data_IF_956022667573
#
_entry.id   IF_956022667573
#
_cell.length_a   1.000
_cell.length_b   1.000
_cell.length_c   1.000
_cell.angle_alpha   90.00
_cell.angle_beta   90.00
_cell.angle_gamma   90.00
#
_symmetry.space_group_name_H-M   'P 1'
#
loop_
_entity.id
_entity.type
_entity.pdbx_description
1 polymer ?
#
# COMPACT_ATOMS: atom_id res chain seq x y z
N UNK A 1 17.10 30.71 -6.93
CA UNK A 1 16.36 29.55 -7.19
C UNK A 1 17.12 28.78 -6.71
N UNK A 2 16.58 27.49 -6.31
CA UNK A 2 17.43 26.44 -6.49
C UNK A 2 16.22 24.72 -6.65
N UNK A 3 16.47 24.00 -7.76
CA UNK A 3 15.57 23.22 -7.52
C UNK A 3 16.03 21.98 -7.52
N UNK A 4 14.96 21.65 -6.40
CA UNK A 4 15.08 20.51 -5.85
C UNK A 4 13.88 19.61 -6.65
N UNK A 5 14.70 18.42 -7.07
CA UNK A 5 14.30 17.34 -7.74
C UNK A 5 13.57 16.57 -6.64
N UNK A 6 12.31 16.23 -6.00
CA UNK A 6 11.73 15.72 -5.38
C UNK A 6 11.54 14.47 -5.97
N UNK A 7 11.84 13.37 -5.77
CA UNK A 7 11.52 11.75 -6.33
C UNK A 7 10.75 10.98 -5.77
N UNK A 8 9.92 11.88 -6.68
CA UNK A 8 8.00 10.74 -6.88
C UNK A 8 8.41 9.85 -6.89
N UNK A 9 8.45 8.20 -6.78
CA UNK A 9 8.32 7.22 -6.77
C UNK A 9 7.17 6.72 -7.43
N UNK A 10 7.09 7.20 -8.90
CA UNK A 10 6.38 6.42 -10.01
C UNK A 10 6.89 5.19 -10.29
N UNK A 11 6.46 3.96 -9.59
CA UNK A 11 6.88 2.62 -9.57
C UNK A 11 5.67 2.42 -10.79
N UNK A 12 6.94 2.27 -12.04
CA UNK A 12 6.75 1.83 -13.57
C UNK A 12 6.50 0.12 -13.27
N UNK A 13 5.79 0.09 -12.25
CA UNK A 13 4.72 -1.56 -12.61
C UNK A 13 5.43 -1.89 -14.46
N UNK A 14 6.26 -2.26 -14.63
CA UNK A 14 6.25 -3.19 -15.82
C UNK A 14 6.06 -4.19 -15.65
N UNK A 15 4.67 -4.61 -14.40
CA UNK A 15 3.70 -5.66 -14.53
C UNK A 15 3.28 -5.51 -15.71
N UNK A 16 3.27 -6.83 -16.22
CA UNK A 16 2.96 -7.45 -17.85
C UNK A 16 1.81 -8.18 -16.91
N UNK A 17 0.51 -7.30 -17.28
CA UNK A 17 -0.36 -7.54 -16.86
C UNK A 17 -1.57 -7.95 -17.40
N UNK A 18 -0.85 -9.55 -17.91
CA UNK A 18 -1.86 -10.65 -18.91
C UNK A 18 -3.31 -10.35 -18.10
N UNK A 19 -4.38 -9.30 -18.25
CA UNK A 19 -5.61 -9.34 -18.24
C UNK A 19 -5.91 -10.66 -18.47
N UNK A 20 -6.65 -11.82 -17.47
CA UNK A 20 -7.01 -12.80 -17.66
C UNK A 20 -8.18 -12.69 -18.88
N UNK A 21 -8.75 -11.95 -20.04
CA UNK A 21 -9.63 -12.56 -20.57
C UNK A 21 -9.13 -13.73 -21.46
N UNK A 22 -10.09 -14.71 -20.77
CA UNK A 22 -10.69 -15.30 -21.51
C UNK A 22 -11.60 -15.06 -22.97
N UNK A 23 -11.60 -15.67 -23.70
CA UNK A 23 -11.69 -15.53 -25.36
C UNK A 23 -11.39 -13.89 -26.24
N UNK A 24 -10.54 -13.72 -26.04
CA UNK A 24 -9.67 -12.83 -26.97
C UNK A 24 -9.99 -13.50 -28.50
N UNK A 25 -9.49 -14.56 -28.47
CA UNK A 25 -10.01 -15.38 -29.82
C UNK A 25 -10.97 -16.08 -30.06
N UNK A 26 -11.50 -15.95 -31.12
CA UNK A 26 -12.88 -16.73 -31.59
C UNK A 26 -12.11 -17.45 -33.16
N UNK A 27 -13.23 -18.53 -33.41
CA UNK A 27 -13.49 -18.66 -34.74
C UNK A 27 -14.94 -18.50 -35.74
N UNK A 28 -14.97 -18.42 -37.06
CA UNK A 28 -16.25 -17.74 -37.50
C UNK A 28 -16.50 -19.42 -37.91
N UNK A 29 -17.68 -19.49 -36.82
CA UNK A 29 -18.47 -21.46 -36.94
C UNK A 29 -19.28 -21.45 -38.18
N UNK A 30 -19.69 -20.03 -38.47
CA UNK A 30 -20.07 -19.90 -39.92
C UNK A 30 -19.23 -18.72 -40.99
N UNK A 31 -19.78 -18.44 -42.19
CA UNK A 31 -19.91 -17.03 -42.69
C UNK A 31 -20.18 -15.88 -41.64
N UNK A 32 -19.36 -14.67 -41.71
CA UNK A 32 -19.82 -13.63 -40.82
C UNK A 32 -19.87 -12.29 -42.18
N UNK A 33 -20.89 -11.69 -41.52
CA UNK A 33 -20.65 -10.34 -42.22
C UNK A 33 -20.51 -9.44 -40.84
N UNK A 34 -18.97 -8.58 -41.57
CA UNK A 34 -18.38 -8.08 -40.17
C UNK A 34 -19.07 -6.41 -40.56
N UNK A 35 -20.08 -5.70 -39.63
CA UNK A 35 -20.58 -4.50 -40.19
C UNK A 35 -20.05 -3.17 -39.09
N UNK A 36 -20.79 -1.88 -39.56
CA UNK A 36 -19.86 -0.86 -39.19
C UNK A 36 -20.81 -0.80 -37.97
N UNK A 37 -21.66 -1.48 -37.38
CA UNK A 37 -22.15 -1.09 -36.20
C UNK A 37 -23.42 -2.53 -35.74
N UNK A 38 -23.90 -2.42 -34.42
CA UNK A 38 -24.42 -3.83 -33.72
C UNK A 38 -25.66 -3.48 -34.35
N UNK A 39 -25.97 -4.30 -35.90
CA UNK A 39 -27.36 -4.45 -36.40
C UNK A 39 -27.50 -4.90 -37.85
N UNK A 40 -28.48 -4.98 -37.72
CA UNK A 40 -28.66 -5.74 -39.35
C UNK A 40 -29.13 -4.57 -40.43
N UNK A 41 -29.33 -3.35 -39.63
CA UNK A 41 -29.20 -1.91 -40.68
C UNK A 41 -28.27 -1.30 -41.12
N UNK A 42 -26.91 -2.35 -40.21
CA UNK A 42 -25.48 -1.63 -40.37
C UNK A 42 -25.19 -2.08 -41.26
N UNK A 43 -24.18 -1.19 -42.18
CA UNK A 43 -23.86 -1.17 -43.45
C UNK A 43 -22.24 -3.02 -43.51
N UNK A 44 -22.39 -3.83 -44.35
CA UNK A 44 -21.56 -5.14 -44.24
C UNK A 44 -20.49 -3.88 -44.89
N UNK A 45 -18.96 -4.34 -43.82
CA UNK A 45 -17.50 -3.43 -44.42
C UNK A 45 -16.81 -4.89 -44.97
N UNK A 46 -16.98 -6.14 -44.48
CA UNK A 46 -16.10 -7.28 -45.03
C UNK A 46 -16.94 -8.11 -44.76
N UNK A 47 -16.53 -9.46 -45.70
CA UNK A 47 -17.48 -10.97 -45.14
C UNK A 47 -16.04 -11.33 -44.73
N UNK A 48 -16.19 -12.58 -43.83
CA UNK A 48 -15.18 -13.16 -43.11
C UNK A 48 -15.85 -15.02 -42.91
N UNK A 49 -14.97 -15.56 -44.00
CA UNK A 49 -15.11 -16.99 -44.01
C UNK A 49 -15.43 -17.78 -42.98
N UNK A 50 -16.19 -19.11 -43.01
CA UNK A 50 -16.01 -20.32 -42.07
C UNK A 50 -14.61 -20.80 -41.55
N UNK A 51 -14.10 -21.03 -40.35
CA UNK A 51 -12.53 -21.30 -40.17
C UNK A 51 -11.93 -20.47 -39.98
N UNK A 52 -12.48 -19.22 -40.48
CA UNK A 52 -11.36 -17.87 -39.66
C UNK A 52 -11.67 -17.15 -38.63
N UNK A 53 -10.32 -17.53 -37.84
CA UNK A 53 -9.37 -17.00 -36.59
C UNK A 53 -10.11 -15.46 -36.50
N UNK A 54 -10.67 -15.05 -35.67
CA UNK A 54 -11.15 -13.70 -35.50
C UNK A 54 -10.35 -13.18 -33.72
N UNK A 55 -10.12 -12.07 -33.99
CA UNK A 55 -9.72 -11.38 -32.45
C UNK A 55 -10.94 -11.00 -31.94
N UNK A 56 -11.67 -11.66 -30.81
CA UNK A 56 -12.56 -10.63 -29.94
C UNK A 56 -12.25 -9.65 -29.24
N UNK A 57 -12.66 -7.94 -29.38
CA UNK A 57 -12.28 -6.79 -28.68
C UNK A 57 -13.44 -7.10 -27.58
N UNK A 58 -14.46 -7.29 -27.62
CA UNK A 58 -15.81 -6.97 -26.68
C UNK A 58 -17.10 -7.57 -27.17
N UNK A 59 -17.49 -8.67 -26.18
CA UNK A 59 -18.56 -8.88 -26.14
C UNK A 59 -20.06 -8.32 -25.22
N UNK A 60 -20.94 -7.58 -25.74
CA UNK A 60 -21.85 -7.13 -24.95
C UNK A 60 -22.72 -6.07 -25.53
N UNK A 61 -22.78 -5.80 -27.02
CA UNK A 61 -24.14 -5.19 -27.90
C UNK A 61 -25.15 -5.80 -28.09
N UNK A 62 -25.77 -6.54 -27.08
CA UNK A 62 -26.59 -7.66 -27.55
C UNK A 62 -26.25 -9.07 -28.10
N UNK A 63 -26.62 -9.74 -29.07
CA UNK A 63 -26.42 -10.54 -29.85
C UNK A 63 -24.97 -10.23 -30.59
N UNK A 64 -24.60 -9.17 -30.58
CA UNK A 64 -23.55 -8.68 -31.32
C UNK A 64 -22.02 -8.59 -30.52
N UNK A 65 -20.73 -8.73 -30.97
CA UNK A 65 -19.16 -8.77 -30.73
C UNK A 65 -18.86 -7.89 -31.34
N UNK A 66 -17.72 -7.37 -30.91
CA UNK A 66 -16.93 -6.46 -31.66
C UNK A 66 -15.77 -7.14 -31.67
N UNK A 67 -15.30 -7.84 -33.20
CA UNK A 67 -14.22 -8.72 -33.77
C UNK A 67 -12.95 -7.57 -34.53
N UNK A 68 -11.80 -7.41 -34.39
CA UNK A 68 -10.75 -7.40 -35.50
C UNK A 68 -10.72 -8.32 -36.37
N UNK A 69 -11.15 -8.60 -37.62
CA UNK A 69 -10.58 -8.70 -38.97
C UNK A 69 -9.60 -8.02 -39.57
N UNK A 70 -7.98 -8.56 -40.26
CA UNK A 70 -6.68 -7.93 -40.87
C UNK A 70 -6.81 -6.54 -40.15
N UNK A 71 -6.93 -5.37 -40.80
CA UNK A 71 -7.16 -4.18 -40.33
C UNK A 71 -8.38 -3.35 -40.07
N UNK A 72 -9.72 -4.07 -40.06
CA UNK A 72 -11.18 -3.46 -40.29
C UNK A 72 -11.56 -4.34 -38.43
N UNK A 73 -11.81 -3.04 -37.58
CA UNK A 73 -12.99 -3.62 -36.74
C UNK A 73 -14.35 -3.30 -36.98
N UNK A 74 -14.98 -4.28 -36.26
CA UNK A 74 -16.21 -3.97 -36.79
C UNK A 74 -17.38 -5.55 -36.01
N UNK A 75 -18.36 -5.35 -36.04
CA UNK A 75 -19.63 -5.86 -35.08
C UNK A 75 -19.92 -7.28 -36.11
N UNK A 76 -19.80 -8.30 -35.41
CA UNK A 76 -20.24 -9.43 -35.82
C UNK A 76 -21.78 -10.38 -34.47
N UNK A 77 -22.32 -11.30 -35.58
CA UNK A 77 -23.54 -11.64 -34.30
C UNK A 77 -22.26 -13.18 -33.73
N UNK A 78 -23.03 -12.64 -32.23
CA UNK A 78 -21.72 -13.19 -30.94
C UNK A 78 -22.49 -15.25 -31.14
N UNK A 79 -23.56 -15.40 -31.64
CA UNK A 79 -23.64 -16.67 -31.70
C UNK A 79 -23.33 -17.31 -33.05
N UNK A 80 -22.16 -16.72 -33.78
CA UNK A 80 -21.68 -17.18 -34.79
C UNK A 80 -19.86 -17.45 -34.81
N UNK A 81 -19.50 -17.09 -33.37
CA UNK A 81 -18.44 -17.47 -32.72
C UNK A 81 -18.28 -18.25 -32.17
N UNK A 82 -17.05 -19.15 -32.35
CA UNK A 82 -17.00 -20.52 -31.26
C UNK A 82 -15.52 -20.38 -31.18
N UNK A 83 -14.94 -20.92 -29.82
CA UNK A 83 -13.97 -20.98 -29.06
C UNK A 83 -13.18 -21.42 -29.78
N UNK A 84 -11.41 -21.42 -30.42
CA UNK A 84 -10.67 -22.64 -30.91
C UNK A 84 -10.01 -23.00 -29.13
N UNK A 85 -10.36 -24.58 -28.97
CA UNK A 85 -9.85 -25.06 -27.77
C UNK A 85 -8.06 -25.43 -27.40
N UNK A 86 -8.11 -24.94 -28.61
CA UNK A 86 -6.25 -25.55 -29.39
C UNK A 86 -5.80 -24.29 -28.12
N UNK A 87 -6.01 -22.98 -28.38
CA UNK A 87 -5.01 -21.41 -27.85
C UNK A 87 -5.67 -21.53 -26.62
N UNK A 88 -7.44 -21.76 -26.39
CA UNK A 88 -7.27 -21.84 -25.39
C UNK A 88 -6.88 -22.73 -23.87
N UNK A 89 -6.34 -23.56 -24.57
CA UNK A 89 -5.37 -25.21 -23.50
C UNK A 89 -4.22 -24.61 -23.59
N UNK A 90 -3.28 -24.15 -25.02
CA UNK A 90 -2.09 -23.44 -24.58
C UNK A 90 -1.90 -22.30 -23.80
N UNK A 91 -2.68 -21.30 -23.84
CA UNK A 91 -2.96 -20.36 -22.82
C UNK A 91 -3.29 -20.87 -21.35
N UNK A 92 -3.64 -21.81 -21.15
CA UNK A 92 -4.13 -22.81 -19.50
C UNK A 92 -2.62 -22.85 -19.28
N UNK A 93 -2.20 -24.07 -20.32
CA UNK A 93 -0.56 -24.26 -19.65
C UNK A 93 0.16 -23.49 -19.74
N UNK A 94 0.63 -22.20 -20.58
CA UNK A 94 0.96 -21.28 -19.95
C UNK A 94 0.94 -20.33 -18.60
N UNK A 95 -0.16 -20.23 -18.14
CA UNK A 95 -0.74 -19.98 -16.99
C UNK A 95 -0.65 -20.42 -15.77
N UNK A 96 -0.30 -21.79 -15.95
CA UNK A 96 -0.26 -22.98 -14.86
C UNK A 96 1.16 -22.81 -15.15
N UNK A 97 1.99 -23.23 -15.77
CA UNK A 97 3.65 -22.93 -15.94
C UNK A 97 3.92 -21.66 -15.28
N UNK A 98 3.04 -20.06 -15.11
CA UNK A 98 3.92 -18.98 -15.21
C UNK A 98 3.72 -19.23 -12.99
N UNK A 99 1.80 -19.77 -12.89
CA UNK A 99 1.53 -19.87 -11.39
C UNK A 99 2.61 -21.05 -10.46
N UNK A 100 3.01 -22.25 -11.04
CA UNK A 100 3.77 -22.90 -10.65
C UNK A 100 5.52 -22.34 -10.31
N UNK A 101 5.70 -21.98 -11.70
CA UNK A 101 7.08 -20.77 -11.34
C UNK A 101 7.14 -19.33 -9.87
N UNK A 102 5.81 -19.12 -9.89
CA UNK A 102 5.87 -17.83 -9.12
C UNK A 102 5.36 -19.04 -7.70
N UNK A 103 4.75 -19.70 -7.66
CA UNK A 103 4.67 -20.52 -5.79
C UNK A 103 6.08 -21.12 -5.87
N UNK A 104 6.87 -21.53 -6.70
CA UNK A 104 8.31 -21.98 -6.43
C UNK A 104 8.82 -21.16 -6.02
N UNK A 105 9.24 -20.11 -6.75
CA UNK A 105 9.53 -18.51 -5.93
C UNK A 105 9.59 -18.52 -4.64
N UNK A 106 8.13 -18.45 -4.14
CA UNK A 106 7.30 -17.96 -3.16
C UNK A 106 8.21 -18.82 -2.03
N UNK A 107 7.56 -20.04 -2.60
CA UNK A 107 8.25 -21.20 -1.53
C UNK A 107 10.20 -21.37 -1.10
N UNK A 108 10.94 -20.85 -1.98
CA UNK A 108 12.55 -20.29 -2.07
C UNK A 108 12.17 -19.26 -0.98
N UNK A 109 11.64 -18.11 -1.37
CA UNK A 109 11.74 -17.12 -0.59
C UNK A 109 11.67 -17.45 1.19
N UNK A 110 10.55 -18.31 1.43
CA UNK A 110 9.81 -18.18 2.56
C UNK A 110 11.05 -19.40 3.40
N UNK A 111 11.34 -20.54 2.70
CA UNK A 111 12.80 -20.89 3.05
C UNK A 111 13.78 -20.37 3.33
N UNK A 112 14.24 -19.33 2.76
CA UNK A 112 15.52 -18.30 2.69
C UNK A 112 14.91 -17.61 3.93
N UNK A 113 14.29 -16.99 4.29
CA UNK A 113 13.37 -16.50 5.63
C UNK A 113 13.52 -17.54 6.80
N UNK A 114 12.93 -18.33 6.63
CA UNK A 114 13.43 -19.63 7.81
C UNK A 114 14.56 -19.98 8.04
N UNK A 115 15.40 -19.45 6.94
CA UNK A 115 16.96 -20.03 7.11
C UNK A 115 17.71 -18.81 8.33
N UNK A 116 17.52 -17.81 7.77
CA UNK A 116 18.07 -16.41 8.60
C UNK A 116 17.32 -16.62 9.52
N UNK A 117 16.37 -17.05 10.16
CA UNK A 117 15.43 -16.50 11.31
C UNK A 117 16.18 -18.08 12.19
N UNK A 118 16.39 -19.52 11.87
CA UNK A 118 17.18 -20.19 12.25
C UNK A 118 18.24 -19.56 12.32
N UNK A 119 19.51 -18.98 11.84
CA UNK A 119 20.58 -18.91 11.99
C UNK A 119 21.01 -18.05 13.02
N UNK A 120 20.02 -16.47 13.07
CA UNK A 120 19.87 -15.44 13.98
C UNK A 120 19.61 -15.98 15.37
N UNK A 121 18.72 -16.86 15.48
CA UNK A 121 18.65 -17.83 17.03
C UNK A 121 19.86 -18.45 17.14
N UNK A 122 20.14 -19.51 16.52
CA UNK A 122 21.39 -19.99 17.03
C UNK A 122 22.65 -19.27 17.13
N UNK A 123 23.04 -18.06 16.64
CA UNK A 123 24.21 -16.75 16.91
C UNK A 123 23.50 -16.65 18.49
N UNK A 124 22.58 -16.43 18.73
CA UNK A 124 21.99 -15.78 20.51
C UNK A 124 22.03 -16.64 20.88
N UNK A 125 21.84 -18.08 20.89
CA UNK A 125 21.85 -19.31 21.95
C UNK A 125 23.20 -19.50 21.91
N UNK A 126 24.58 -19.53 20.76
CA UNK A 126 25.74 -19.99 21.06
C UNK A 126 26.36 -18.07 21.91
N UNK A 127 25.84 -16.98 21.81
CA UNK A 127 26.05 -16.12 22.63
C UNK A 127 25.80 -16.18 24.32
N UNK A 128 24.57 -16.65 24.00
CA UNK A 128 24.03 -16.72 25.84
C UNK A 128 25.26 -17.93 26.72
N UNK A 129 25.29 -18.87 25.59
CA UNK A 129 26.28 -20.04 26.33
C UNK A 129 27.69 -20.15 26.40
N UNK A 130 28.03 -18.91 25.80
CA UNK A 130 29.71 -18.02 25.62
C UNK A 130 29.53 -16.89 26.99
N UNK A 131 28.40 -16.37 27.33
CA UNK A 131 28.46 -15.58 28.67
C UNK A 131 28.26 -16.51 29.88
N UNK A 132 27.40 -17.28 29.41
CA UNK A 132 27.45 -18.69 30.92
C UNK A 132 28.52 -19.15 30.98
N UNK A 133 29.12 -19.36 30.43
CA UNK A 133 30.55 -20.35 30.71
C UNK A 133 31.84 -19.44 31.43
N UNK A 134 31.57 -17.87 30.28
CA UNK A 134 32.55 -16.63 30.85
C UNK A 134 31.97 -16.82 32.58
N UNK A 135 30.71 -16.20 32.71
CA UNK A 135 30.02 -16.24 33.95
C UNK A 135 30.76 -17.34 35.03
N UNK A 136 30.84 -18.81 34.63
CA UNK A 136 30.85 -19.81 35.56
C UNK A 136 32.38 -19.90 35.51
N UNK A 137 33.81 -19.47 34.59
CA UNK A 137 35.29 -19.59 34.95
C UNK A 137 35.46 -18.27 36.12
N UNK A 138 34.70 -17.02 35.81
CA UNK A 138 34.86 -15.99 36.78
C UNK A 138 33.97 -16.26 38.29
N UNK A 139 33.09 -17.05 38.53
CA UNK A 139 32.73 -17.30 39.66
C UNK A 139 34.11 -18.57 40.10
N UNK A 140 34.20 -19.40 39.23
CA UNK A 140 35.40 -20.43 39.66
C UNK A 140 36.88 -20.08 39.90
N UNK A 141 37.54 -18.47 39.58
CA UNK A 141 38.18 -18.19 39.76
C UNK A 141 38.26 -17.28 41.65
N UNK A 142 36.80 -16.67 41.06
CA UNK A 142 36.64 -16.06 42.67
C UNK A 142 36.74 -17.48 43.90
N UNK A 143 36.02 -18.58 43.44
CA UNK A 143 35.68 -19.29 44.61
C UNK A 143 37.51 -19.94 45.31
N UNK A 144 38.19 -19.96 43.70
CA UNK A 144 39.78 -20.57 44.15
C UNK A 144 40.43 -18.82 44.75
N UNK A 145 40.25 -18.39 44.62
CA UNK A 145 40.80 -16.94 45.22
C UNK A 145 40.05 -17.06 47.01
N UNK A 146 38.90 -17.01 47.04
CA UNK A 146 38.69 -17.11 48.67
C UNK A 146 38.86 -18.32 49.35
N UNK A 147 38.81 -19.34 48.66
CA UNK A 147 39.80 -20.54 49.18
C UNK A 147 41.17 -20.15 49.38
N UNK A 148 42.19 -19.78 48.51
CA UNK A 148 43.76 -19.28 48.71
C UNK A 148 43.77 -18.26 50.24
N UNK A 149 42.75 -17.09 50.41
CA UNK A 149 42.47 -16.44 51.38
C UNK A 149 42.22 -16.89 52.52
N UNK A 150 41.18 -18.05 52.67
CA UNK A 150 40.82 -18.87 53.65
C UNK A 150 42.00 -19.82 54.15
N UNK A 151 42.94 -20.38 53.37
CA UNK A 151 44.32 -21.01 54.12
C UNK A 151 45.07 -19.81 54.26
N UNK A 152 45.60 -18.94 53.81
CA UNK A 152 46.38 -17.81 54.22
C UNK A 152 45.81 -17.17 55.73
N UNK A 153 44.48 -17.08 55.88
CA UNK A 153 44.16 -16.96 56.95
C UNK A 153 44.20 -17.71 58.48
N UNK A 154 43.65 -18.98 58.13
CA UNK A 154 43.85 -20.18 58.52
C UNK A 154 45.47 -20.32 59.12
N UNK A 155 46.65 -20.51 58.06
CA UNK A 155 48.15 -20.19 58.30
C UNK A 155 48.28 -19.16 59.22
N UNK A 156 47.77 -17.87 59.08
CA UNK A 156 47.96 -16.98 60.14
C UNK A 156 47.59 -16.99 61.43
N UNK A 157 46.27 -17.45 61.47
CA UNK A 157 45.52 -17.99 62.94
C UNK A 157 46.68 -19.17 63.12
N UNK A 158 47.50 -20.31 63.01
CA UNK A 158 48.33 -20.99 63.43
C UNK A 158 49.45 -21.04 63.77
N UNK A 159 49.92 -19.60 63.07
CA UNK A 159 50.95 -19.18 63.31
C UNK A 159 51.12 -18.17 64.59
N UNK A 160 50.34 -17.52 64.99
CA UNK A 160 49.96 -16.69 65.74
C UNK A 160 49.52 -17.20 67.17
N UNK A 161 48.46 -18.73 67.08
CA UNK A 161 48.47 -19.57 67.68
C UNK A 161 49.69 -20.63 68.35
N UNK A 162 50.57 -20.62 67.86
CA UNK A 162 52.07 -20.86 68.09
C UNK A 162 52.31 -20.30 68.71
N UNK A 163 52.60 -18.78 67.98
CA UNK A 163 53.80 -17.88 69.06
C UNK A 163 53.33 -17.29 70.37
N UNK A 164 51.49 -17.27 70.39
CA UNK A 164 51.20 -17.44 71.93
C UNK A 164 51.57 -18.71 72.65
N UNK A 165 51.19 -19.95 72.00
CA UNK A 165 51.78 -21.26 72.66
C UNK A 165 53.20 -20.74 72.75
N UNK A 166 54.21 -20.32 72.60
CA UNK A 166 55.29 -20.45 72.73
C UNK A 166 55.53 -19.07 73.85
N UNK A 167 55.20 -17.93 73.64
CA UNK A 167 54.87 -17.17 74.66
C UNK A 167 54.44 -17.34 75.82
N UNK A 168 53.24 -18.01 75.94
CA UNK A 168 52.68 -18.62 76.79
C UNK A 168 53.29 -19.83 78.02
N UNK A 169 54.11 -20.62 77.33
CA UNK A 169 55.55 -21.74 77.61
C UNK A 169 56.28 -20.55 77.87
N UNK A 170 57.27 -19.79 77.17
CA UNK A 170 58.41 -18.71 78.08
C UNK A 170 57.78 -18.15 78.84
N UNK A 171 56.81 -17.31 79.01
CA UNK A 171 55.71 -16.86 80.81
C UNK A 171 55.33 -18.12 81.53
N UNK A 172 54.82 -19.59 81.08
CA UNK A 172 54.86 -20.15 82.37
C UNK A 172 56.00 -20.56 82.67
N UNK A 173 57.55 -20.89 82.08
CA UNK A 173 58.63 -20.77 82.79
C UNK A 173 59.13 -19.92 83.73
N UNK A 174 58.43 -18.54 83.10
CA UNK A 174 58.69 -17.37 84.03
C UNK A 174 58.20 -16.94 85.14
N UNK A 175 56.66 -17.57 85.48
CA UNK A 175 55.46 -17.42 86.25
C UNK A 175 56.20 -18.65 87.05
N UNK A 176 56.80 -19.83 86.75
CA UNK A 176 57.47 -20.45 87.40
C UNK A 176 58.25 -20.04 88.25
N UNK A 177 59.02 -18.67 87.67
CA UNK A 177 60.03 -18.53 88.94
C UNK A 177 59.17 -17.27 89.45
N UNK A 178 58.35 -17.03 89.00
CA UNK A 178 57.51 -15.09 89.48
C UNK A 178 56.43 -15.49 89.49
N UNK A 179 55.77 -14.61 90.62
CA UNK A 179 53.78 -15.18 90.37
C UNK A 179 53.49 -13.40 90.81
N UNK A 180 51.95 -13.88 90.30
CA UNK A 180 50.73 -12.62 89.79
C UNK A 180 51.12 -11.48 88.55
N UNK A 181 50.55 -11.08 87.93
CA UNK A 181 48.50 -10.93 88.36
C UNK A 181 48.53 -9.44 88.21
N UNK A 182 46.68 -8.76 87.58
CA UNK A 182 45.81 -9.37 87.18
C UNK A 182 45.02 -8.69 86.32
N UNK A 183 43.89 -9.04 85.60
CA UNK A 183 42.46 -8.33 85.30
C UNK A 183 42.67 -7.73 83.49
N UNK A 184 41.31 -6.79 82.75
CA UNK A 184 40.77 -6.96 81.70
C UNK A 184 39.69 -6.26 81.55
N UNK A 185 39.28 -5.85 80.27
CA UNK A 185 37.88 -5.14 79.81
C UNK A 185 37.71 -5.05 78.65
N UNK A 186 36.49 -5.10 78.04
CA UNK A 186 36.25 -4.56 76.38
C UNK A 186 34.90 -3.44 76.11
N UNK A 187 35.18 -2.97 74.74
CA UNK A 187 33.55 -2.09 74.14
C UNK A 187 32.91 -2.57 72.61
N UNK A 188 31.76 -2.50 72.23
CA UNK A 188 31.07 -2.49 70.99
C UNK A 188 30.91 -1.43 70.17
N UNK A 189 29.93 -1.69 69.53
CA UNK A 189 29.44 -0.81 68.44
C UNK A 189 27.99 -0.69 67.59
N UNK A 190 26.90 0.13 67.22
CA UNK A 190 25.66 -0.01 67.02
C UNK A 190 25.53 0.96 65.13
N UNK A 191 23.83 0.88 64.98
CA UNK A 191 23.73 1.59 63.57
C UNK A 191 21.47 1.70 63.75
N UNK A 192 21.47 2.59 62.96
CA UNK A 192 21.64 2.94 61.62
C UNK A 192 20.18 4.03 60.85
N UNK A 193 19.91 4.48 59.95
CA UNK A 193 18.95 4.89 59.17
C UNK A 193 18.20 5.89 58.99
N UNK A 194 17.71 6.52 57.39
CA UNK A 194 16.42 7.22 57.60
C UNK A 194 15.78 7.31 55.92
N UNK A 195 14.50 7.62 55.68
CA UNK A 195 14.25 7.77 53.90
C UNK A 195 12.66 7.05 53.58
N UNK A 196 12.22 8.18 52.83
CA UNK A 196 10.71 8.10 51.92
C UNK A 196 10.24 9.01 51.11
N UNK A 197 9.06 9.13 50.02
CA UNK A 197 8.14 8.39 49.96
C UNK A 197 7.02 8.92 48.39
N UNK A 198 6.20 7.98 48.23
CA UNK A 198 5.12 7.95 47.72
C UNK A 198 4.68 8.90 46.12
N UNK A 199 4.21 8.25 45.26
CA UNK A 199 3.31 8.85 43.87
C UNK A 199 1.83 9.52 43.52
N UNK A 200 1.26 10.00 42.72
CA UNK A 200 -0.03 11.00 42.43
C UNK A 200 -0.67 10.09 41.14
N UNK A 201 -2.39 10.62 40.97
CA UNK A 201 -2.85 9.86 39.94
C UNK A 201 -4.33 11.13 39.26
N UNK A 202 -5.01 10.77 38.37
CA UNK A 202 -5.68 11.70 37.70
C UNK A 202 -6.74 11.54 37.03
N UNK A 203 -7.59 12.21 36.78
CA UNK A 203 -8.94 11.79 35.90
C UNK A 203 -9.49 12.50 35.38
N UNK A 204 -10.16 12.05 34.17
CA UNK A 204 -10.96 12.76 32.66
C UNK A 204 -12.22 13.44 32.83
N UNK A 205 -12.95 13.64 32.05
CA UNK A 205 -14.46 14.12 31.81
C UNK A 205 -14.90 13.67 30.30
N UNK A 206 -16.13 14.12 30.07
CA UNK A 206 -16.70 14.18 28.88
C UNK A 206 -17.38 15.14 28.17
N UNK A 207 -17.28 15.57 26.68
CA UNK A 207 -17.71 16.33 26.44
C UNK A 207 -19.47 16.34 25.77
N UNK A 208 -20.50 17.18 25.80
CA UNK A 208 -21.58 17.53 25.07
C UNK A 208 -21.58 18.18 23.72
N UNK A 209 -22.51 17.54 22.49
CA UNK A 209 -22.99 18.19 21.65
C UNK A 209 -24.08 19.41 21.22
N UNK A 210 -23.77 19.84 20.13
CA UNK A 210 -24.25 21.33 19.48
C UNK A 210 -24.09 20.86 18.14
N UNK A 211 -25.50 20.92 17.85
CA UNK A 211 -26.07 20.77 16.33
C UNK A 211 -25.65 21.77 15.20
N UNK A 212 -25.02 22.70 14.52
CA UNK A 212 -24.67 23.52 13.36
C UNK A 212 -25.74 22.97 12.44
N UNK A 213 -26.42 23.83 12.06
CA UNK A 213 -27.08 23.77 10.49
C UNK A 213 -26.33 23.92 9.37
N UNK A 214 -26.41 22.93 8.36
CA UNK A 214 -25.33 23.29 7.64
C UNK A 214 -26.00 23.73 6.33
N UNK A 215 -24.89 24.45 5.82
CA UNK A 215 -25.18 25.48 4.72
C UNK A 215 -25.19 24.73 3.50
N UNK A 216 -25.39 23.46 3.26
CA UNK A 216 -25.70 22.82 1.73
C UNK A 216 -27.14 21.36 2.67
N UNK A 217 -27.53 22.74 3.32
CA UNK A 217 -29.31 21.97 3.71
C UNK A 217 -30.29 21.98 2.77
N UNK A 218 -30.30 23.11 1.80
CA UNK A 218 -31.55 23.24 0.60
C UNK A 218 -30.83 22.62 -0.31
N UNK A 219 -29.27 21.73 -0.34
CA UNK A 219 -28.81 21.19 -1.24
C UNK A 219 -29.42 19.52 -1.63
N UNK A 220 -29.95 19.41 -2.73
CA UNK A 220 -30.68 17.70 -3.18
C UNK A 220 -29.11 16.71 -2.90
N UNK A 221 -29.19 15.99 -2.15
CA UNK A 221 -28.75 14.89 -1.98
C UNK A 221 -28.50 13.34 -3.45
N UNK A 222 -27.54 13.41 -4.12
CA UNK A 222 -27.79 12.39 -5.30
C UNK A 222 -26.71 11.06 -4.75
N UNK A 223 -27.01 9.90 -5.24
CA UNK A 223 -27.03 8.18 -4.72
C UNK A 223 -26.60 8.39 -6.77
N UNK A 224 -25.05 7.75 -6.62
CA UNK A 224 -24.84 7.88 -8.13
C UNK A 224 -24.02 6.16 -8.50
N UNK A 225 -24.02 5.90 -9.43
CA UNK A 225 -22.92 4.57 -9.08
C UNK A 225 -22.00 4.83 -10.28
N UNK A 226 -21.21 3.91 -9.27
CA UNK A 226 -19.54 3.83 -9.90
C UNK A 226 -20.02 3.82 -11.65
N UNK A 227 -19.45 5.11 -12.49
CA UNK A 227 -18.93 5.10 -13.68
C UNK A 227 -20.34 6.61 -14.23
N UNK A 228 -21.26 6.29 -13.56
CA UNK A 228 -22.46 7.60 -14.26
C UNK A 228 -21.58 8.79 -13.98
N UNK A 229 -22.50 9.60 -14.82
CA UNK A 229 -22.28 11.11 -14.56
C UNK A 229 -23.12 12.02 -13.79
N UNK A 230 -22.63 12.73 -13.14
CA UNK A 230 -23.39 13.58 -12.17
C UNK A 230 -24.83 14.49 -12.86
N UNK A 231 -25.53 15.33 -13.10
CA UNK A 231 -26.03 15.88 -13.10
C UNK A 231 -26.18 17.13 -13.38
N UNK A 232 -25.28 17.92 -12.72
CA UNK A 232 -24.70 18.61 -13.12
C UNK A 232 -23.76 18.86 -14.11
N UNK A 233 -23.53 17.69 -14.40
CA UNK A 233 -22.76 18.11 -16.20
C UNK A 233 -23.36 16.84 -16.92
N UNK A 234 -24.93 17.39 -16.77
CA UNK A 234 -26.13 16.25 -17.51
C UNK A 234 -26.24 16.81 -18.91
N UNK A 235 -25.60 17.95 -19.39
CA UNK A 235 -25.50 18.65 -20.78
C UNK A 235 -24.41 17.90 -21.61
N UNK A 236 -23.61 17.17 -20.51
CA UNK A 236 -22.02 16.98 -21.62
C UNK A 236 -22.34 16.05 -22.50
N UNK A 237 -21.75 15.78 -23.27
CA UNK A 237 -21.58 14.17 -24.00
C UNK A 237 -20.48 13.43 -24.16
N UNK A 238 -19.86 12.61 -23.52
CA UNK A 238 -18.54 11.97 -24.02
C UNK A 238 -18.44 11.37 -25.10
N UNK A 239 -16.94 11.74 -25.42
CA UNK A 239 -15.83 11.37 -26.82
C UNK A 239 -15.58 10.21 -26.79
N UNK A 240 -15.62 9.22 -27.66
CA UNK A 240 -15.33 7.75 -27.21
C UNK A 240 -14.45 7.52 -28.97
N UNK A 241 -13.91 6.80 -28.87
CA UNK A 241 -13.32 6.06 -30.09
C UNK A 241 -12.79 4.64 -29.96
N UNK A 242 -13.73 4.16 -30.53
CA UNK A 242 -14.33 2.85 -29.86
C UNK A 242 -13.47 1.92 -31.17
N UNK A 243 -12.10 2.74 -32.43
CA UNK A 243 -11.46 2.01 -32.79
C UNK A 243 -9.97 1.61 -31.92
N UNK A 244 -9.84 2.06 -30.50
CA UNK A 244 -8.93 2.31 -29.94
C UNK A 244 -9.34 0.96 -28.82
N UNK A 245 -8.69 0.22 -28.37
CA UNK A 245 -9.04 -1.00 -27.04
C UNK A 245 -7.63 0.00 -25.95
N UNK A 246 -8.37 0.67 -25.68
CA UNK A 246 -7.48 1.78 -24.10
C UNK A 246 -8.43 1.76 -23.04
N UNK A 247 -7.77 2.33 -21.54
CA UNK A 247 -8.24 2.56 -20.85
C UNK A 247 -7.55 3.25 -19.85
N UNK A 248 -8.30 4.28 -18.86
CA UNK A 248 -7.74 4.87 -17.54
C UNK A 248 -8.50 4.14 -16.61
N UNK A 249 -7.83 3.16 -16.07
CA UNK A 249 -8.69 2.19 -15.03
C UNK A 249 -8.28 3.68 -13.43
N UNK A 250 -9.00 3.59 -12.74
CA UNK A 250 -9.30 4.42 -11.86
C UNK A 250 -9.66 3.44 -10.08
N UNK A 251 -8.58 2.93 -9.18
CA UNK A 251 -8.89 2.54 -8.51
C UNK A 251 -9.54 4.06 -6.89
N UNK A 252 -10.16 3.45 -6.43
CA UNK A 252 -10.72 4.93 -5.00
C UNK A 252 -10.79 3.91 -4.36
N UNK A 253 -10.12 4.49 -2.85
CA UNK A 253 -9.96 3.59 -1.61
C UNK A 253 -11.32 3.85 -0.92
N UNK A 254 -11.03 3.43 0.27
CA UNK A 254 -12.21 3.42 0.93
C UNK A 254 -12.80 4.86 1.92
N UNK A 255 -11.67 6.27 2.06
CA UNK A 255 -11.86 6.91 2.38
C UNK A 255 -12.69 8.13 2.00
N UNK A 256 -12.64 8.13 0.62
CA UNK A 256 -13.11 9.16 -0.30
C UNK A 256 -14.04 8.66 -1.35
N UNK A 257 -15.11 8.91 -1.85
CA UNK A 257 -15.86 9.46 -3.03
C UNK A 257 -15.46 10.56 -4.10
N UNK A 258 -15.27 10.04 -5.30
CA UNK A 258 -14.88 11.01 -6.15
C UNK A 258 -15.50 11.23 -7.33
N UNK A 259 -15.98 12.34 -7.94
CA UNK A 259 -15.87 12.89 -9.29
C UNK A 259 -14.98 13.47 -10.06
N UNK A 260 -14.39 12.58 -11.26
CA UNK A 260 -13.29 12.17 -11.78
C UNK A 260 -13.49 12.89 -13.43
N UNK A 261 -12.86 13.85 -13.96
CA UNK A 261 -13.17 14.42 -15.56
C UNK A 261 -12.01 14.31 -15.69
N UNK A 262 -11.54 13.75 -17.50
CA UNK A 262 -10.25 13.05 -17.92
C UNK A 262 -10.91 14.45 -19.27
N UNK A 263 -9.53 15.68 -19.47
CA UNK A 263 -9.43 16.77 -19.84
C UNK A 263 -8.35 16.71 -20.86
N UNK A 264 -9.03 16.60 -22.35
CA UNK A 264 -7.88 16.74 -23.37
C UNK A 264 -7.70 17.92 -23.87
N UNK A 265 -6.28 17.70 -23.63
CA UNK A 265 -5.20 19.44 -23.51
C UNK A 265 -5.17 19.49 -24.95
N UNK A 266 -5.14 20.95 -24.81
CA UNK A 266 -5.76 21.53 -26.35
C UNK A 266 -4.41 22.25 -26.55
N UNK A 267 -4.25 22.90 -27.78
CA UNK A 267 -2.86 23.99 -27.94
C UNK A 267 -3.02 25.00 -26.94
N UNK A 268 -3.89 25.54 -26.11
CA UNK A 268 -3.93 26.36 -25.05
C UNK A 268 -4.73 26.13 -24.11
N UNK A 269 -4.65 26.65 -22.49
CA UNK A 269 -5.39 25.97 -21.37
C UNK A 269 -6.96 26.52 -22.12
N UNK A 270 -7.27 27.46 -22.82
CA UNK A 270 -8.64 27.72 -23.59
C UNK A 270 -9.72 26.77 -24.78
N UNK A 271 -8.45 25.87 -25.20
CA UNK A 271 -8.74 24.87 -26.15
C UNK A 271 -9.25 23.27 -25.38
N UNK A 272 -8.59 23.34 -23.60
CA UNK A 272 -9.13 22.44 -23.10
C UNK A 272 -10.19 21.75 -23.31
N UNK A 273 -10.55 20.26 -23.29
CA UNK A 273 -11.95 20.26 -23.35
C UNK A 273 -12.51 18.55 -22.98
N UNK A 274 -13.02 18.76 -21.46
CA UNK A 274 -13.48 17.39 -21.15
C UNK A 274 -14.23 16.29 -22.11
N UNK A 275 -13.82 15.49 -21.81
CA UNK A 275 -14.52 14.10 -22.76
C UNK A 275 -14.73 12.85 -22.03
N UNK A 276 -14.88 13.43 -20.65
CA UNK A 276 -15.80 12.30 -19.61
C UNK A 276 -15.55 12.70 -18.16
N UNK A 277 -16.71 12.42 -17.31
CA UNK A 277 -17.02 12.77 -16.11
C UNK A 277 -17.45 11.35 -15.46
N UNK A 278 -17.12 10.98 -14.28
CA UNK A 278 -17.52 10.07 -13.57
C UNK A 278 -17.30 10.19 -12.37
N UNK A 279 -18.81 9.83 -11.75
CA UNK A 279 -18.64 9.70 -10.53
C UNK A 279 -18.04 8.52 -9.91
N UNK A 280 -17.74 8.29 -8.85
CA UNK A 280 -17.12 6.85 -8.49
C UNK A 280 -16.90 6.45 -6.73
N UNK A 281 -17.54 5.78 -6.48
CA UNK A 281 -17.98 4.99 -4.87
C UNK A 281 -16.50 4.73 -4.34
N UNK A 282 -16.53 5.01 -3.33
CA UNK A 282 -15.65 4.54 -2.58
C UNK A 282 -14.78 2.98 -2.43
N UNK A 283 -14.12 2.00 -2.33
CA UNK A 283 -13.84 1.14 -2.14
C UNK A 283 -14.19 0.43 -3.46
N UNK A 284 -13.83 1.60 -4.87
CA UNK A 284 -13.97 0.42 -6.17
C UNK A 284 -13.53 0.69 -7.55
N UNK A 285 -13.26 0.12 -8.39
CA UNK A 285 -12.52 0.45 -9.32
C UNK A 285 -13.42 0.70 -10.95
N UNK A 286 -12.84 1.86 -10.95
CA UNK A 286 -13.94 2.45 -12.78
C UNK A 286 -13.32 1.86 -13.48
N UNK A 287 -13.39 1.70 -14.76
CA UNK A 287 -12.68 1.80 -16.31
C UNK A 287 -13.38 3.24 -17.23
N UNK A 288 -12.60 4.12 -17.52
CA UNK A 288 -12.61 5.14 -18.52
C UNK A 288 -12.06 4.49 -19.88
N UNK A 289 -13.03 4.16 -20.31
CA UNK A 289 -12.34 3.25 -22.30
C UNK A 289 -12.53 4.29 -23.22
N UNK A 290 -11.79 3.44 -24.54
CA UNK A 290 -12.17 4.07 -25.79
C UNK A 290 -11.77 5.57 -25.64
N UNK A 291 -10.97 6.01 -24.96
CA UNK A 291 -10.31 7.36 -24.88
C UNK A 291 -9.52 7.89 -26.46
N UNK A 292 -10.15 8.97 -27.19
CA UNK A 292 -9.32 9.14 -28.84
C UNK A 292 -7.85 9.70 -28.07
N UNK A 293 -6.96 9.31 -29.61
CA UNK A 293 -5.90 9.74 -29.19
C UNK A 293 -5.21 11.09 -28.90
N UNK A 294 -4.24 11.35 -28.07
CA UNK A 294 -4.32 12.53 -27.33
C UNK A 294 -3.59 12.76 -26.20
N UNK A 295 -3.10 14.23 -25.69
CA UNK A 295 -2.47 13.82 -24.30
C UNK A 295 -3.82 14.77 -23.32
N UNK A 296 -3.82 14.43 -21.98
CA UNK A 296 -4.64 14.31 -21.46
C UNK A 296 -4.76 14.77 -19.71
N UNK A 297 -4.96 15.32 -19.34
CA UNK A 297 -5.04 15.61 -17.45
C UNK A 297 -6.61 15.07 -16.87
N UNK A 298 -6.36 14.56 -15.56
CA UNK A 298 -7.33 14.35 -14.83
C UNK A 298 -7.41 16.18 -13.73
N UNK A 299 -9.02 16.13 -13.48
CA UNK A 299 -9.45 17.51 -12.90
C UNK A 299 -10.56 16.36 -11.88
N UNK A 300 -10.27 16.35 -10.54
CA UNK A 300 -10.95 15.61 -9.62
C UNK A 300 -11.75 16.42 -8.40
N UNK A 301 -13.29 16.12 -8.34
CA UNK A 301 -13.69 15.98 -7.09
C UNK A 301 -13.01 14.98 -5.77
N UNK A 302 -13.20 15.65 -4.57
CA UNK A 302 -12.39 14.39 -3.48
C UNK A 302 -14.09 14.86 -2.63
N UNK A 303 -14.34 13.56 -1.74
CA UNK A 303 -15.21 13.92 -0.37
C UNK A 303 -16.29 12.60 -0.16
N UNK A 304 -17.50 12.79 0.49
CA UNK A 304 -18.47 12.21 0.97
C UNK A 304 -19.70 13.18 0.55
N UNK A 305 -20.90 12.59 0.96
CA UNK A 305 -22.63 12.97 0.61
C UNK A 305 -22.36 14.17 -0.88
N UNK A 306 -22.06 13.65 -1.76
CA UNK A 306 -22.27 14.72 -2.76
C UNK A 306 -23.97 15.12 -2.87
N UNK A 307 -23.76 16.42 -3.49
CA UNK A 307 -24.93 17.32 -3.46
C UNK A 307 -24.83 18.22 -4.79
N UNK A 308 -26.15 18.64 -5.28
CA UNK A 308 -26.35 19.02 -6.28
C UNK A 308 -27.41 20.48 -6.08
N UNK A 309 -27.40 21.71 -6.46
CA UNK A 309 -28.49 22.72 -6.93
C UNK A 309 -28.19 23.63 -7.79
N UNK A 310 -29.60 24.35 -8.37
CA UNK A 310 -29.64 24.74 -9.30
C UNK A 310 -29.05 26.50 -9.18
N UNK A 311 -27.99 27.25 -9.56
CA UNK A 311 -27.38 28.76 -9.63
C UNK A 311 -27.65 28.94 -10.72
N UNK A 312 -27.95 30.41 -11.15
CA UNK A 312 -28.24 31.19 -12.61
C UNK A 312 -28.78 30.33 -13.83
N UNK A 313 -29.26 29.03 -13.40
CA UNK A 313 -29.90 28.23 -14.35
C UNK A 313 -28.60 26.96 -14.81
N UNK A 314 -27.76 27.30 -14.10
CA UNK A 314 -26.70 25.92 -14.12
C UNK A 314 -26.73 25.23 -13.18
N UNK A 315 -26.72 23.89 -13.44
CA UNK A 315 -26.63 22.81 -12.12
C UNK A 315 -25.36 22.81 -11.85
N UNK A 316 -25.07 23.05 -10.55
CA UNK A 316 -23.75 22.52 -9.90
C UNK A 316 -24.01 21.63 -9.32
N UNK A 317 -22.25 21.11 -8.46
CA UNK A 317 -22.42 19.54 -7.83
C UNK A 317 -20.82 20.08 -6.88
N UNK A 318 -21.06 19.31 -6.05
CA UNK A 318 -20.33 19.84 -4.91
C UNK A 318 -20.15 18.32 -3.87
N UNK A 319 -19.03 17.89 -3.01
CA UNK A 319 -19.15 17.21 -2.18
C UNK A 319 -19.23 18.26 -1.07
N UNK A 320 -20.17 17.49 0.36
CA UNK A 320 -20.85 18.27 1.41
C UNK A 320 -19.53 17.77 2.61
N UNK A 321 -18.91 16.80 2.49
CA UNK A 321 -18.16 16.38 3.79
C UNK A 321 -16.34 16.05 3.09
N UNK A 322 -15.82 16.97 3.67
CA UNK A 322 -14.09 16.70 3.48
C UNK A 322 -13.70 16.81 1.88
N UNK A 323 -14.40 18.11 1.67
CA UNK A 323 -14.33 17.97 -0.35
C UNK A 323 -13.03 18.88 -0.28
N UNK A 324 -12.31 18.20 -1.61
CA UNK A 324 -11.01 18.22 -1.95
C UNK A 324 -11.40 18.51 -3.37
N UNK A 325 -10.30 19.60 -4.41
CA UNK A 325 -10.41 20.18 -5.51
C UNK A 325 -9.17 20.14 -6.64
N UNK A 326 -8.64 19.28 -7.62
CA UNK A 326 -7.77 19.32 -7.68
C UNK A 326 -7.52 18.95 -9.58
N UNK A 327 -7.00 20.04 -9.84
CA UNK A 327 -6.13 19.68 -11.31
C UNK A 327 -4.57 18.98 -11.36
N UNK A 328 -4.88 17.72 -11.46
CA UNK A 328 -3.76 17.07 -11.55
C UNK A 328 -2.79 17.31 -12.45
N UNK A 329 -1.51 16.81 -12.43
CA UNK A 329 -0.34 17.60 -13.00
C UNK A 329 0.18 16.31 -13.77
N UNK A 330 0.21 15.13 -13.54
CA UNK A 330 -0.11 14.01 -14.60
C UNK A 330 -0.76 13.97 -15.73
N UNK A 331 0.29 13.95 -16.89
CA UNK A 331 -0.09 13.96 -18.69
C UNK A 331 0.08 12.54 -19.11
N UNK A 332 -1.46 12.31 -19.04
CA UNK A 332 -1.63 10.91 -19.92
C UNK A 332 -1.37 10.70 -21.32
N UNK A 333 -0.47 10.00 -22.12
CA UNK A 333 -0.44 10.51 -23.39
C UNK A 333 -1.22 8.99 -24.21
N UNK A 334 -2.40 8.99 -24.74
CA UNK A 334 -3.20 8.39 -25.12
C UNK A 334 -2.98 7.84 -26.77
N UNK A 335 -2.04 8.64 -27.17
CA UNK A 335 -1.23 8.62 -28.52
C UNK A 335 -0.94 7.16 -28.74
N UNK A 336 -0.93 6.48 -30.03
CA UNK A 336 -0.84 4.91 -30.20
C UNK A 336 0.65 5.29 -30.83
N UNK A 337 1.80 4.48 -29.86
CA UNK A 337 3.35 4.37 -30.25
C UNK A 337 3.26 3.09 -31.17
N UNK A 338 4.12 3.71 -32.38
CA UNK A 338 4.52 2.60 -33.42
C UNK A 338 5.54 2.21 -33.09
N UNK A 339 5.84 0.64 -33.58
CA UNK A 339 7.28 0.14 -32.87
C UNK A 339 7.19 -0.85 -34.14
N UNK A 340 8.54 -1.52 -34.41
CA UNK A 340 8.56 -2.18 -35.49
C UNK A 340 8.22 -3.71 -35.30
N UNK A 341 7.44 -3.84 -33.82
CA UNK A 341 6.67 -5.04 -33.66
C UNK A 341 4.99 -4.73 -33.28
N UNK A 342 4.62 -3.55 -34.02
CA UNK A 342 3.38 -3.22 -34.57
C UNK A 342 3.22 -1.60 -33.53
N UNK A 343 1.74 -2.10 -33.48
CA UNK A 343 0.95 -0.35 -33.05
C UNK A 343 1.04 -0.49 -31.19
N UNK A 344 1.42 -0.02 -30.16
CA UNK A 344 1.08 0.21 -29.11
C UNK A 344 -0.14 0.79 -28.88
N UNK A 345 -1.29 0.74 -28.07
CA UNK A 345 -2.40 1.68 -27.47
C UNK A 345 -2.40 2.17 -26.37
N UNK A 346 -1.49 3.03 -25.91
CA UNK A 346 -1.42 3.46 -24.01
C UNK A 346 -2.29 3.10 -23.27
N UNK A 347 -2.66 2.43 -22.40
CA UNK A 347 -3.45 2.54 -21.14
C UNK A 347 -2.79 2.45 -19.38
N UNK A 348 -4.18 3.44 -18.75
CA UNK A 348 -2.92 4.20 -17.51
C UNK A 348 -4.15 3.19 -16.37
N UNK A 349 -3.04 3.58 -15.17
CA UNK A 349 -3.57 3.45 -13.70
C UNK A 349 -3.26 4.30 -13.25
N UNK A 350 -4.88 5.05 -12.43
CA UNK A 350 -4.63 5.85 -11.14
C UNK A 350 -5.28 5.38 -10.09
N UNK A 351 -4.16 5.66 -8.95
CA UNK A 351 -4.87 5.28 -7.48
C UNK A 351 -5.37 6.45 -6.80
N UNK A 352 -6.54 6.98 -6.06
CA UNK A 352 -7.31 7.81 -5.64
C UNK A 352 -7.63 7.18 -4.12
N UNK A 353 -6.46 7.83 -3.13
CA UNK A 353 -7.67 7.49 -1.69
C UNK A 353 -6.79 8.73 -0.94
N UNK A 354 -7.74 8.90 0.08
CA UNK A 354 -7.26 10.09 1.03
C UNK A 354 -6.84 9.14 2.30
N UNK A 355 -5.74 10.00 3.20
CA UNK A 355 -5.60 9.09 4.42
C UNK A 355 -7.38 9.42 5.16
N UNK A 356 -7.09 8.52 6.66
CA UNK A 356 -7.88 8.35 7.19
C UNK A 356 -8.34 9.70 8.22
N UNK A 357 -7.67 10.64 8.40
CA UNK A 357 -8.03 12.19 8.42
C UNK A 357 -8.81 12.76 7.41
N UNK A 358 -8.79 12.77 6.42
CA UNK A 358 -9.34 13.17 5.11
C UNK A 358 -8.43 14.26 4.24
N UNK A 359 -7.03 13.84 4.43
CA UNK A 359 -6.12 14.89 3.55
C UNK A 359 -5.57 13.61 2.41
N UNK A 360 -5.07 14.31 1.38
CA UNK A 360 -4.19 13.73 0.55
C UNK A 360 -2.87 13.59 1.03
N UNK A 361 -2.40 12.07 1.01
CA UNK A 361 -1.44 11.68 1.50
C UNK A 361 0.11 12.44 1.87
N UNK A 362 0.34 13.89 1.49
CA UNK A 362 1.37 14.45 1.59
C UNK A 362 1.85 15.62 2.41
N UNK A 363 3.15 15.32 2.37
CA UNK A 363 3.69 16.83 3.53
C UNK A 363 3.77 17.99 3.61
N UNK A 364 3.69 18.32 2.66
CA UNK A 364 3.08 19.74 1.95
C UNK A 364 1.64 19.68 1.77
N UNK A 365 1.19 20.63 2.59
CA UNK A 365 -0.15 20.95 2.68
C UNK A 365 -1.25 21.80 0.91
N UNK A 366 0.21 22.46 0.38
CA UNK A 366 -0.05 23.16 -0.94
C UNK A 366 -0.73 22.77 -1.87
N UNK A 367 -0.25 21.58 -2.51
CA UNK A 367 -0.82 21.25 -3.69
C UNK A 367 -2.55 20.40 -3.33
N UNK A 368 -3.20 20.18 -2.44
CA UNK A 368 -4.27 19.25 -1.99
C UNK A 368 -5.79 19.94 -2.52
N UNK A 369 -5.80 21.23 -2.65
CA UNK A 369 -6.76 21.66 -2.88
C UNK A 369 -6.57 22.80 -4.08
N UNK A 370 -5.91 22.36 -5.28
CA UNK A 370 -5.12 23.66 -6.26
C UNK A 370 -6.05 24.19 -6.94
N UNK A 371 -7.26 23.91 -7.10
CA UNK A 371 -8.28 24.41 -8.07
C UNK A 371 -9.90 24.84 -6.97
N UNK A 372 -10.37 25.99 -7.29
CA UNK A 372 -11.97 26.02 -6.44
C UNK A 372 -12.27 25.30 -7.06
N UNK A 373 -13.63 25.11 -6.00
CA UNK A 373 -14.98 24.37 -6.29
C UNK A 373 -15.90 25.07 -7.51
N UNK A 374 -15.71 26.07 -7.93
CA UNK A 374 -16.56 26.59 -8.90
C UNK A 374 -15.36 26.42 -10.00
N UNK A 375 -14.40 26.81 -9.79
CA UNK A 375 -13.26 26.14 -10.99
C UNK A 375 -13.55 24.68 -11.78
N UNK A 376 -13.93 23.91 -10.51
CA UNK A 376 -14.42 22.69 -11.18
C UNK A 376 -15.60 22.52 -11.77
N UNK A 377 -16.32 23.13 -11.15
CA UNK A 377 -17.75 23.13 -12.02
C UNK A 377 -17.60 23.92 -13.48
N UNK A 378 -16.91 24.23 -13.71
CA UNK A 378 -16.53 25.01 -14.99
C UNK A 378 -15.94 24.28 -16.08
N UNK A 379 -15.02 23.30 -15.80
CA UNK A 379 -14.13 22.48 -16.62
C UNK A 379 -15.52 21.02 -17.36
#
# INVERSE_FOLDING_TARGET
MRSIFTFMLLVIATSVGYAQFSEQYAMAGKKLELRTGPGLEYNVVAEIPQGTQVYVINSGYGDWSTIQYKQTNGFVLTNLLTADSRIAEAERAAREAEAKKAAAKAAAEEAIRKAEEAAKRAIAEAERRKREAEAEQARAIAAAEAAKKNTSAAALKAQREAEETRRALEEARRRAAQNGDVASSPIESTTASYGANTPAETTTAAPTTVTRESKFASWEKKDYKSGETPKSFGKFKGEFDYKLDNYLKINVGKNTEVVVKLVKMGKTPADDKTIRVNYIKSNSTQFIRNIPEGEYYCVIAYGKDWRETNEGGKVIGTFTKNALYEKGQDILNFNAIKTDKGINIPSYTLSLDLMDNGTLGYDNNEDQDNISPDKFNEF
#
